data_IF_579405511690
#
_entry.id   IF_579405511690
#
_cell.length_a   1.000
_cell.length_b   1.000
_cell.length_c   1.000
_cell.angle_alpha   90.00
_cell.angle_beta   90.00
_cell.angle_gamma   90.00
#
_symmetry.space_group_name_H-M   'P 1'
#
loop_
_entity.id
_entity.type
_entity.pdbx_description
1 polymer ?
#
# COMPACT_ATOMS: atom_id res chain seq x y z
N UNK A 1 3.89 -30.46 10.54
CA UNK A 1 2.91 -30.18 9.87
C UNK A 1 4.07 -28.86 8.95
N UNK A 2 4.67 -29.11 7.82
CA UNK A 2 5.34 -28.79 7.21
C UNK A 2 4.34 -27.87 6.07
N UNK A 3 4.44 -26.70 5.65
CA UNK A 3 3.86 -25.85 4.29
C UNK A 3 4.47 -26.29 3.82
N UNK A 4 4.05 -27.26 2.82
CA UNK A 4 4.14 -27.56 1.34
C UNK A 4 4.27 -26.07 0.20
N UNK A 5 5.62 -25.31 0.66
CA UNK A 5 4.99 -24.24 -0.87
C UNK A 5 4.96 -24.73 -2.12
N UNK A 6 3.67 -24.67 -2.65
CA UNK A 6 3.41 -25.59 -4.19
C UNK A 6 4.32 -24.48 -4.77
N UNK A 7 5.52 -24.76 -5.10
CA UNK A 7 6.39 -23.57 -6.77
C UNK A 7 5.68 -24.14 -7.80
N UNK A 8 4.68 -23.74 -8.26
CA UNK A 8 4.19 -24.14 -9.39
C UNK A 8 5.30 -23.94 -10.55
N UNK A 9 5.97 -24.73 -11.75
CA UNK A 9 6.48 -24.49 -12.33
C UNK A 9 6.32 -23.39 -13.37
N UNK A 10 7.37 -22.59 -13.26
CA UNK A 10 7.63 -21.54 -14.04
C UNK A 10 7.22 -21.71 -15.46
N UNK A 11 6.91 -22.67 -16.46
CA UNK A 11 6.80 -23.04 -17.27
C UNK A 11 5.19 -23.13 -17.50
N UNK A 12 4.33 -22.98 -16.58
CA UNK A 12 2.56 -22.80 -16.71
C UNK A 12 2.32 -21.51 -16.83
N UNK A 13 3.11 -20.60 -16.39
CA UNK A 13 2.76 -19.14 -16.41
C UNK A 13 3.34 -18.68 -17.97
N UNK A 14 4.18 -18.67 -18.72
CA UNK A 14 4.42 -18.93 -19.57
C UNK A 14 3.55 -19.36 -21.29
N UNK A 15 2.94 -20.36 -20.70
CA UNK A 15 1.90 -21.10 -21.76
C UNK A 15 0.12 -20.69 -21.75
N UNK A 16 -0.14 -19.67 -20.75
CA UNK A 16 -1.27 -19.35 -20.83
C UNK A 16 -1.52 -18.47 -21.83
N UNK A 17 -2.34 -18.81 -23.02
CA UNK A 17 -2.62 -18.03 -23.85
C UNK A 17 -3.48 -16.48 -23.60
N UNK A 18 -2.19 -15.62 -23.83
CA UNK A 18 -2.09 -14.11 -23.39
C UNK A 18 -3.78 -13.69 -23.71
N UNK A 19 -4.44 -13.05 -23.18
CA UNK A 19 -5.70 -12.44 -23.85
C UNK A 19 -5.49 -11.20 -24.87
N UNK A 20 -6.21 -10.69 -25.96
CA UNK A 20 -5.97 -9.97 -26.86
C UNK A 20 -6.15 -8.38 -26.45
N UNK A 21 -5.09 -7.74 -25.75
CA UNK A 21 -5.66 -6.96 -24.80
C UNK A 21 -4.05 -6.71 -24.58
N UNK A 22 -3.19 -5.95 -25.02
CA UNK A 22 -1.76 -5.53 -23.77
C UNK A 22 -1.94 -5.10 -22.65
N UNK A 23 -0.99 -5.36 -21.73
CA UNK A 23 -1.13 -4.60 -20.46
C UNK A 23 -1.11 -3.44 -20.42
N UNK A 24 -2.19 -2.72 -20.45
CA UNK A 24 -2.27 -1.90 -19.62
C UNK A 24 -2.39 -1.98 -18.43
N UNK A 25 -0.83 -1.54 -18.24
CA UNK A 25 -0.35 -1.39 -16.68
C UNK A 25 -1.56 -1.14 -15.89
N UNK A 26 -1.77 -1.68 -15.12
CA UNK A 26 -3.22 -1.53 -14.46
C UNK A 26 -2.31 -0.14 -13.38
N UNK A 27 -2.91 1.14 -13.90
CA UNK A 27 -1.82 2.42 -13.84
C UNK A 27 -2.25 2.40 -12.01
N UNK A 28 -1.16 1.95 -11.70
CA UNK A 28 -1.06 2.33 -10.25
C UNK A 28 -1.49 3.71 -9.53
N UNK A 29 -2.64 3.91 -9.06
CA UNK A 29 -2.75 5.48 -8.72
C UNK A 29 -1.68 5.51 -8.12
N UNK A 30 -0.95 7.16 -8.74
CA UNK A 30 0.07 7.23 -8.65
C UNK A 30 0.34 7.77 -7.14
N UNK A 31 -0.50 7.58 -6.24
CA UNK A 31 -0.38 7.83 -4.99
C UNK A 31 -0.38 6.28 -3.96
N UNK A 32 -0.34 5.16 -4.07
CA UNK A 32 -0.56 3.99 -3.97
C UNK A 32 1.48 3.85 -3.18
N UNK A 33 1.13 3.41 -1.79
CA UNK A 33 2.32 3.34 -1.40
C UNK A 33 2.54 1.99 -0.25
N UNK A 34 3.59 1.26 -0.36
CA UNK A 34 3.72 0.31 0.95
C UNK A 34 4.93 0.24 1.45
N UNK A 35 4.63 0.20 2.89
CA UNK A 35 5.85 0.20 3.77
C UNK A 35 5.78 -0.94 4.84
N UNK A 36 7.68 -1.21 4.67
CA UNK A 36 7.94 -2.82 5.19
C UNK A 36 8.91 -2.87 6.54
N UNK A 37 8.74 -3.26 7.36
CA UNK A 37 9.08 -3.21 8.64
C UNK A 37 10.52 -4.46 7.95
N UNK A 38 12.28 -3.61 7.77
CA UNK A 38 13.10 -4.15 7.67
C UNK A 38 13.82 -4.51 8.70
N UNK A 39 14.88 -5.36 9.25
CA UNK A 39 15.66 -5.24 10.29
C UNK A 39 16.61 -4.00 10.39
N UNK A 40 16.88 -3.65 9.59
CA UNK A 40 17.97 -2.07 9.14
C UNK A 40 17.04 -0.92 8.65
N UNK A 41 15.44 -1.03 8.35
CA UNK A 41 14.84 -0.02 7.77
C UNK A 41 14.13 0.54 9.31
N UNK A 42 13.63 1.94 8.38
CA UNK A 42 13.09 2.48 9.34
C UNK A 42 11.59 2.03 9.79
N UNK A 43 11.56 1.86 11.26
CA UNK A 43 10.49 1.60 12.12
C UNK A 43 9.19 2.27 12.36
N UNK A 44 9.55 3.66 12.23
CA UNK A 44 8.80 4.91 12.17
C UNK A 44 8.71 5.86 10.74
N UNK A 45 7.41 6.38 10.51
CA UNK A 45 7.54 7.36 9.61
C UNK A 45 6.67 8.11 9.43
N UNK A 46 6.50 9.30 9.02
CA UNK A 46 5.27 10.52 8.28
C UNK A 46 4.88 9.88 7.43
N UNK A 47 3.69 9.99 6.63
CA UNK A 47 3.03 9.78 5.28
C UNK A 47 1.76 10.86 5.07
N UNK A 48 1.52 11.11 3.76
CA UNK A 48 0.38 11.80 3.51
C UNK A 48 -0.58 11.46 2.58
N UNK A 49 -1.64 12.08 3.25
CA UNK A 49 -2.41 11.43 1.81
C UNK A 49 -2.26 12.90 0.57
N UNK A 50 -2.35 12.22 -0.99
CA UNK A 50 -2.19 13.11 -1.72
C UNK A 50 -3.37 13.96 -1.77
N UNK A 51 -3.14 15.50 -2.15
CA UNK A 51 -4.12 16.79 -2.29
C UNK A 51 -5.41 16.31 -3.30
N UNK A 52 -6.57 16.08 -3.16
CA UNK A 52 -7.35 15.55 -3.88
C UNK A 52 -8.33 16.16 -4.82
N UNK A 53 -7.59 16.64 -5.88
CA UNK A 53 -8.03 17.97 -6.78
C UNK A 53 -8.37 17.28 -7.98
N UNK A 54 -9.78 16.91 -7.56
CA UNK A 54 -10.54 16.29 -8.52
C UNK A 54 -11.38 17.24 -9.60
N UNK A 55 -10.93 17.73 -10.33
CA UNK A 55 -11.60 18.56 -11.57
C UNK A 55 -12.94 17.77 -12.43
N UNK A 56 -12.48 16.38 -12.81
CA UNK A 56 -13.22 15.23 -13.57
C UNK A 56 -14.66 14.56 -12.67
N UNK A 57 -14.42 15.02 -11.40
CA UNK A 57 -15.09 14.13 -10.56
C UNK A 57 -14.82 12.35 -10.12
N UNK A 58 -13.98 12.46 -11.62
CA UNK A 58 -13.70 10.59 -11.09
C UNK A 58 -13.46 10.02 -9.60
N UNK A 59 -13.46 9.15 -9.45
CA UNK A 59 -12.75 8.41 -8.05
C UNK A 59 -11.58 7.97 -8.43
N UNK A 60 -11.24 8.71 -7.13
CA UNK A 60 -9.57 8.40 -7.11
C UNK A 60 -9.51 7.44 -5.33
N UNK A 61 -8.56 6.69 -5.59
CA UNK A 61 -8.83 5.48 -4.58
C UNK A 61 -6.73 5.69 -4.05
N UNK A 62 -6.45 5.98 -2.88
CA UNK A 62 -5.17 5.34 -2.84
C UNK A 62 -5.04 4.36 -1.90
N UNK A 63 -3.87 3.06 -2.17
CA UNK A 63 -3.81 1.58 -1.08
C UNK A 63 -2.41 2.14 -0.59
N UNK A 64 -2.68 2.11 0.80
CA UNK A 64 -1.44 2.09 2.13
C UNK A 64 -1.69 1.21 2.43
N UNK A 65 0.27 0.00 2.31
CA UNK A 65 -0.26 -1.14 2.60
C UNK A 65 0.79 -1.10 3.68
N UNK A 66 0.67 -1.80 4.91
CA UNK A 66 1.82 -2.13 5.84
C UNK A 66 1.90 -3.57 6.32
N UNK A 67 3.38 -3.85 6.30
CA UNK A 67 3.62 -5.06 6.09
C UNK A 67 4.95 -5.43 7.39
N UNK A 68 4.42 -5.25 8.77
CA UNK A 68 5.04 -5.65 9.91
C UNK A 68 5.83 -7.10 9.87
N UNK A 69 6.81 -7.10 10.46
CA UNK A 69 7.61 -8.27 10.67
C UNK A 69 7.28 -9.42 11.90
N UNK A 70 7.84 -10.36 11.77
CA UNK A 70 7.66 -11.54 13.11
C UNK A 70 7.13 -10.76 14.28
N UNK A 71 5.94 -10.86 14.99
CA UNK A 71 5.63 -10.42 16.29
C UNK A 71 5.56 -9.24 16.60
N UNK A 72 5.56 -8.21 15.03
CA UNK A 72 5.37 -7.10 15.15
C UNK A 72 4.24 -6.63 15.09
N UNK A 73 3.72 -5.54 15.44
CA UNK A 73 2.42 -4.70 15.08
C UNK A 73 2.54 -3.26 14.37
N UNK A 74 2.03 -2.95 13.55
CA UNK A 74 1.81 -1.65 13.01
C UNK A 74 0.57 -0.68 13.45
N UNK A 75 1.12 0.58 14.56
CA UNK A 75 0.37 1.61 14.89
C UNK A 75 0.31 2.53 13.85
N UNK A 76 -0.82 3.03 13.30
CA UNK A 76 -1.47 4.43 12.71
C UNK A 76 -1.77 5.02 13.56
N UNK A 77 -1.53 6.61 13.55
CA UNK A 77 -2.12 7.88 14.35
C UNK A 77 -2.15 8.94 13.05
N UNK A 78 -3.28 9.46 13.27
CA UNK A 78 -4.19 10.52 11.77
C UNK A 78 -3.90 11.86 12.92
N UNK A 79 -2.81 12.74 12.57
CA UNK A 79 -2.30 13.65 13.15
C UNK A 79 -3.42 14.79 12.64
N UNK A 80 -3.22 14.71 11.44
CA UNK A 80 -4.75 15.28 10.69
C UNK A 80 -5.62 14.34 9.83
N UNK A 81 -7.22 14.94 10.25
CA UNK A 81 -7.84 14.03 9.35
C UNK A 81 -9.01 15.40 8.70
N UNK A 82 -9.50 15.09 7.43
CA UNK A 82 -10.08 16.21 6.24
C UNK A 82 -10.73 15.33 5.53
N UNK A 83 -11.82 14.77 5.74
CA UNK A 83 -12.56 14.36 3.97
C UNK A 83 -13.21 15.32 3.44
N UNK A 84 -13.69 15.35 1.89
CA UNK A 84 -14.47 16.62 1.17
C UNK A 84 -15.47 17.34 2.45
N UNK A 85 -15.54 18.90 2.58
CA UNK A 85 -16.30 19.42 3.27
C UNK A 85 -14.97 20.20 3.98
N UNK A 86 -14.32 19.83 4.05
CA UNK A 86 -13.13 20.99 4.50
C UNK A 86 -12.11 21.21 3.36
N UNK A 87 -11.65 22.71 3.32
CA UNK A 87 -10.62 23.32 2.69
C UNK A 87 -9.42 22.59 3.12
N UNK A 88 -8.52 22.66 1.95
CA UNK A 88 -7.48 21.38 1.47
C UNK A 88 -6.07 21.52 2.99
N UNK A 89 -6.95 20.52 3.61
CA UNK A 89 -6.37 20.29 5.15
C UNK A 89 -5.35 18.51 4.40
N UNK A 90 -4.18 18.43 4.36
CA UNK A 90 -3.74 16.59 3.74
C UNK A 90 -3.62 16.34 4.71
N UNK A 91 -4.19 14.99 4.66
CA UNK A 91 -4.23 14.19 5.57
C UNK A 91 -2.78 13.46 6.01
N UNK A 92 -2.42 14.30 7.19
CA UNK A 92 -1.27 13.57 7.87
C UNK A 92 -0.99 12.66 8.69
N UNK A 93 -0.61 11.18 8.39
CA UNK A 93 -0.59 10.03 9.34
C UNK A 93 1.03 9.66 9.17
N UNK A 94 1.40 9.68 10.95
CA UNK A 94 2.64 8.51 11.12
C UNK A 94 1.88 6.92 11.44
N UNK A 95 3.37 6.25 10.97
CA UNK A 95 3.07 4.82 10.90
C UNK A 95 4.62 4.62 11.91
N UNK A 96 3.99 3.29 12.93
CA UNK A 96 5.47 2.89 14.16
C UNK A 96 5.24 1.37 13.65
N UNK A 97 6.44 0.79 13.62
CA UNK A 97 6.27 -0.77 13.81
C UNK A 97 6.89 -0.89 15.48
N UNK A 98 6.19 -1.58 16.13
CA UNK A 98 6.65 -2.36 17.18
C UNK A 98 6.51 -3.54 18.03
N UNK A 99 7.48 -4.53 18.57
CA UNK A 99 7.12 -5.46 19.04
C UNK A 99 5.91 -5.71 20.12
N UNK A 100 5.32 -6.81 19.72
CA UNK A 100 4.20 -7.29 20.66
C UNK A 100 4.86 -8.29 21.52
N UNK A 101 5.19 -7.50 22.77
CA UNK A 101 5.74 -8.27 24.32
C UNK A 101 4.19 -9.29 24.39
#
# INVERSE_FOLDING_TARGET
>A
REVIEASLPQDYVSSLPQPPGGLTTARTPKCDQKFVSTPDGPLNGSFHAPTLINPEGDPRQCVYTFLAGPRQRVELIFTSFGLRGKPPELIIMSRTFYDRR
#
